data_IF_054059286774
#
_entry.id   IF_054059286774
#
_cell.length_a   1.000
_cell.length_b   1.000
_cell.length_c   1.000
_cell.angle_alpha   90.00
_cell.angle_beta   90.00
_cell.angle_gamma   90.00
#
_symmetry.space_group_name_H-M   'P 1'
#
loop_
_entity.id
_entity.type
_entity.pdbx_description
1 polymer ?
#
# COMPACT_ATOMS: atom_id res chain seq x y z
N UNK A 1 -58.63 -24.63 45.10
CA UNK A 1 -58.22 -24.63 43.81
C UNK A 1 -57.26 -23.79 42.99
N UNK A 2 -56.44 -24.36 42.26
CA UNK A 2 -55.37 -23.59 41.65
C UNK A 2 -55.72 -24.16 40.67
N UNK A 3 -55.83 -22.39 39.73
CA UNK A 3 -55.65 -22.42 38.10
C UNK A 3 -54.34 -21.62 38.05
N UNK A 4 -53.52 -22.42 37.42
CA UNK A 4 -52.07 -21.92 36.95
C UNK A 4 -52.40 -20.94 35.63
N UNK A 5 -52.07 -20.09 35.30
CA UNK A 5 -52.08 -19.64 34.05
C UNK A 5 -51.13 -20.15 32.99
N UNK A 6 -51.06 -20.21 31.61
CA UNK A 6 -49.81 -20.42 31.54
C UNK A 6 -49.15 -19.67 30.70
N UNK A 7 -47.93 -19.41 31.31
CA UNK A 7 -46.70 -18.68 30.71
C UNK A 7 -46.55 -19.09 29.41
N UNK A 8 -46.95 -17.94 28.38
CA UNK A 8 -46.45 -18.17 26.99
C UNK A 8 -45.49 -17.34 26.45
N UNK A 9 -44.18 -16.99 27.21
CA UNK A 9 -43.51 -15.60 27.00
C UNK A 9 -41.85 -16.44 26.40
N UNK A 10 -41.71 -17.09 25.19
CA UNK A 10 -40.06 -17.42 24.66
C UNK A 10 -39.93 -17.12 23.12
N UNK A 11 -40.70 -16.91 22.52
CA UNK A 11 -40.98 -17.15 21.06
C UNK A 11 -40.39 -15.49 20.64
N UNK A 12 -40.35 -14.62 21.05
CA UNK A 12 -40.17 -13.21 20.72
C UNK A 12 -38.96 -12.87 20.89
N UNK A 13 -38.03 -13.33 21.66
CA UNK A 13 -36.15 -13.02 21.95
C UNK A 13 -35.65 -13.96 21.18
N UNK A 14 -36.14 -15.05 20.31
CA UNK A 14 -34.71 -15.86 19.82
C UNK A 14 -34.95 -15.58 18.24
N UNK A 15 -36.20 -14.88 17.66
CA UNK A 15 -36.22 -14.19 16.53
C UNK A 15 -36.01 -12.76 16.22
N UNK A 16 -35.97 -12.09 17.69
CA UNK A 16 -34.44 -10.71 17.68
C UNK A 16 -33.47 -11.05 17.50
N UNK A 17 -33.10 -12.06 18.59
CA UNK A 17 -31.39 -12.76 18.66
C UNK A 17 -31.01 -13.32 17.30
N UNK A 18 -31.90 -13.76 16.52
CA UNK A 18 -31.60 -14.33 15.21
C UNK A 18 -31.68 -13.24 14.00
N UNK A 19 -32.31 -11.81 14.23
CA UNK A 19 -32.58 -11.44 13.18
C UNK A 19 -31.02 -10.07 13.37
N UNK A 20 -30.87 -9.89 14.54
CA UNK A 20 -29.70 -9.56 15.47
C UNK A 20 -27.87 -9.90 14.73
N UNK A 21 -28.23 -11.49 14.70
CA UNK A 21 -26.76 -12.36 14.02
C UNK A 21 -26.70 -12.37 12.98
N UNK A 22 -27.98 -12.11 12.28
CA UNK A 22 -28.02 -12.11 10.46
C UNK A 22 -27.60 -10.29 10.14
N UNK A 23 -27.43 -9.61 11.03
CA UNK A 23 -27.32 -8.15 10.72
C UNK A 23 -25.77 -8.26 11.36
N UNK A 24 -25.61 -8.74 11.92
CA UNK A 24 -24.15 -9.09 12.23
C UNK A 24 -23.07 -9.77 11.23
N UNK A 25 -23.57 -10.69 10.82
CA UNK A 25 -23.01 -11.04 9.67
C UNK A 25 -22.37 -10.48 8.27
N UNK A 26 -23.55 -9.93 8.03
CA UNK A 26 -23.76 -8.65 7.21
C UNK A 26 -22.82 -8.12 7.08
N UNK A 27 -22.77 -7.18 7.93
CA UNK A 27 -21.50 -5.81 8.40
C UNK A 27 -20.36 -6.78 8.28
N UNK A 28 -20.41 -7.92 8.98
CA UNK A 28 -18.69 -8.38 8.96
C UNK A 28 -18.41 -8.62 7.72
N UNK A 29 -18.92 -9.40 6.79
CA UNK A 29 -19.07 -9.11 5.28
C UNK A 29 -18.30 -8.07 4.20
N UNK A 30 -19.41 -6.93 4.42
CA UNK A 30 -19.35 -5.74 3.82
C UNK A 30 -17.98 -5.29 4.15
N UNK A 31 -17.46 -5.41 5.63
CA UNK A 31 -16.33 -4.81 6.16
C UNK A 31 -15.12 -5.84 5.54
N UNK A 32 -15.18 -7.03 5.16
CA UNK A 32 -13.86 -7.66 4.25
C UNK A 32 -13.91 -7.27 3.06
N UNK A 33 -15.00 -7.26 2.12
CA UNK A 33 -15.42 -6.37 1.12
C UNK A 33 -14.62 -5.14 0.69
N UNK A 34 -15.05 -4.46 1.46
CA UNK A 34 -14.30 -3.04 1.95
C UNK A 34 -12.87 -3.31 1.75
N UNK A 35 -12.25 -3.95 3.00
CA UNK A 35 -10.72 -3.73 3.33
C UNK A 35 -10.14 -4.52 1.79
N UNK A 36 -10.89 -5.27 1.10
CA UNK A 36 -10.05 -5.86 0.00
C UNK A 36 -9.73 -4.89 -1.25
N UNK A 37 -10.94 -4.52 -1.33
CA UNK A 37 -11.08 -3.25 -2.71
C UNK A 37 -9.80 -1.90 -2.23
N UNK A 38 -9.76 -1.93 -0.45
CA UNK A 38 -8.77 -0.78 -0.22
C UNK A 38 -7.61 -0.93 -0.04
N UNK A 39 -7.19 -2.67 -0.24
CA UNK A 39 -5.94 -2.97 -0.10
C UNK A 39 -5.68 -3.03 -1.80
N UNK A 40 -6.28 -3.63 -2.79
CA UNK A 40 -6.16 -3.45 -3.86
C UNK A 40 -5.55 -1.75 -4.77
N UNK A 41 -6.03 -1.20 -4.11
CA UNK A 41 -5.97 0.26 -4.32
C UNK A 41 -4.71 1.11 -4.13
N UNK A 42 -3.93 0.45 -2.81
CA UNK A 42 -2.55 0.44 -2.57
C UNK A 42 -1.37 0.33 -3.99
N UNK A 43 -1.84 -0.86 -4.32
CA UNK A 43 -0.75 -0.72 -5.72
C UNK A 43 -0.96 0.33 -6.54
N UNK A 44 -2.02 0.77 -7.04
CA UNK A 44 -2.31 1.72 -8.06
C UNK A 44 -1.80 2.92 -7.54
N UNK A 45 -1.99 3.36 -6.15
CA UNK A 45 -1.63 4.64 -5.87
C UNK A 45 -0.35 4.72 -5.68
N UNK A 46 0.90 3.89 -5.79
CA UNK A 46 1.92 3.52 -6.17
C UNK A 46 2.31 4.36 -7.65
N UNK A 47 1.92 3.34 -8.51
CA UNK A 47 1.83 3.53 -9.90
C UNK A 47 2.01 4.96 -10.09
N UNK A 48 0.25 5.51 -9.56
CA UNK A 48 0.16 6.85 -10.07
C UNK A 48 1.62 7.79 -9.41
N UNK A 49 2.08 7.93 -7.67
CA UNK A 49 3.11 8.44 -7.18
C UNK A 49 4.26 7.97 -8.35
N UNK A 50 4.61 7.40 -9.09
CA UNK A 50 5.90 6.87 -9.81
C UNK A 50 5.75 8.03 -11.02
N UNK A 51 4.40 7.49 -11.72
CA UNK A 51 3.86 8.49 -12.73
C UNK A 51 4.24 9.68 -13.22
N UNK A 52 3.53 10.47 -11.87
CA UNK A 52 3.87 11.92 -11.24
C UNK A 52 4.86 12.27 -11.20
N UNK A 53 5.75 11.81 -10.64
CA UNK A 53 7.35 11.83 -10.61
C UNK A 53 8.06 12.21 -11.68
N UNK A 54 7.99 11.15 -12.76
CA UNK A 54 8.44 10.89 -14.21
C UNK A 54 7.54 12.11 -14.60
N UNK A 55 6.34 12.73 -14.53
CA UNK A 55 5.83 13.85 -15.36
C UNK A 55 6.25 15.45 -14.78
N UNK A 56 6.06 15.64 -13.45
CA UNK A 56 7.26 16.18 -12.68
C UNK A 56 8.30 16.72 -13.14
N UNK A 57 9.64 15.48 -13.51
CA UNK A 57 10.89 16.18 -13.74
C UNK A 57 10.81 16.63 -15.53
N UNK A 58 10.14 15.56 -16.14
CA UNK A 58 9.24 16.21 -17.36
C UNK A 58 9.26 17.98 -17.70
N UNK A 59 8.70 18.11 -17.03
CA UNK A 59 7.84 19.26 -16.83
C UNK A 59 8.72 20.39 -16.22
N UNK A 60 9.42 20.09 -15.76
CA UNK A 60 10.71 20.89 -15.00
C UNK A 60 12.02 20.89 -15.94
N UNK A 61 12.03 19.95 -16.75
CA UNK A 61 12.92 20.33 -17.68
C UNK A 61 12.52 20.74 -19.46
N UNK A 62 10.71 21.14 -19.24
CA UNK A 62 10.26 22.08 -20.15
C UNK A 62 10.28 20.87 -21.51
N UNK A 63 10.14 19.79 -21.40
CA UNK A 63 10.20 19.26 -22.36
C UNK A 63 8.55 17.77 -22.15
N UNK A 64 8.02 17.21 -23.28
CA UNK A 64 6.80 16.71 -22.99
C UNK A 64 7.61 14.98 -22.72
N UNK A 65 6.98 14.11 -22.15
CA UNK A 65 7.25 13.20 -21.54
C UNK A 65 6.87 11.74 -22.59
N UNK A 66 8.58 11.47 -22.74
CA UNK A 66 8.70 10.83 -24.06
C UNK A 66 9.42 11.32 -24.94
N UNK A 67 9.90 12.88 -24.81
CA UNK A 67 11.22 13.40 -25.09
C UNK A 67 12.43 12.68 -25.31
N UNK A 68 13.55 12.65 -26.29
CA UNK A 68 15.09 12.21 -26.04
C UNK A 68 15.39 12.83 -24.90
N UNK A 69 16.18 11.98 -23.99
CA UNK A 69 16.93 12.70 -23.05
C UNK A 69 18.56 12.67 -23.22
N UNK A 70 19.17 13.73 -22.67
CA UNK A 70 20.64 13.61 -22.63
C UNK A 70 21.15 12.20 -21.83
N UNK A 71 22.46 12.10 -22.01
CA UNK A 71 23.02 11.37 -20.74
C UNK A 71 22.64 11.94 -19.44
N UNK A 72 23.04 13.28 -19.50
CA UNK A 72 23.23 13.53 -17.83
C UNK A 72 21.55 14.16 -17.55
N UNK A 73 20.79 14.29 -18.45
CA UNK A 73 18.85 14.35 -18.31
C UNK A 73 18.71 13.06 -17.99
N UNK A 74 19.06 11.69 -18.15
CA UNK A 74 18.84 10.68 -17.89
C UNK A 74 19.31 10.31 -16.79
N UNK A 75 20.51 10.75 -16.48
CA UNK A 75 21.02 10.43 -15.05
C UNK A 75 20.66 10.91 -13.95
N UNK A 76 19.96 12.59 -14.20
CA UNK A 76 19.27 13.34 -13.05
C UNK A 76 17.77 12.56 -12.75
N UNK A 77 16.90 12.03 -14.72
CA UNK A 77 15.98 11.41 -14.38
C UNK A 77 15.82 10.23 -13.18
N UNK A 78 16.55 9.47 -13.12
CA UNK A 78 17.39 8.05 -12.83
C UNK A 78 17.60 8.39 -11.09
N UNK A 79 18.27 9.58 -10.62
CA UNK A 79 18.13 10.36 -9.39
C UNK A 79 16.50 10.59 -9.13
N UNK A 80 16.23 11.20 -9.39
CA UNK A 80 14.70 11.94 -9.10
C UNK A 80 13.62 10.73 -8.79
N UNK A 81 13.80 9.42 -9.90
CA UNK A 81 13.35 8.39 -9.58
C UNK A 81 13.30 7.43 -8.54
N UNK A 82 15.06 7.38 -8.27
CA UNK A 82 15.34 6.97 -6.54
C UNK A 82 14.67 7.55 -5.64
N UNK A 83 14.90 8.50 -5.33
CA UNK A 83 14.21 9.75 -4.54
C UNK A 83 13.00 9.31 -3.99
N UNK A 84 12.27 9.51 -5.42
CA UNK A 84 10.41 8.86 -4.94
C UNK A 84 10.34 7.76 -4.81
N UNK A 85 10.97 6.63 -5.43
CA UNK A 85 10.97 5.54 -4.40
C UNK A 85 11.47 5.48 -2.91
N UNK A 86 12.68 6.15 -2.28
CA UNK A 86 13.05 6.56 -1.17
C UNK A 86 11.73 7.07 -0.57
N UNK A 87 11.31 7.82 -0.76
CA UNK A 87 10.30 8.84 0.13
C UNK A 87 8.67 7.60 0.11
N UNK A 88 8.37 7.17 -0.92
CA UNK A 88 6.87 6.16 -1.04
C UNK A 88 7.10 5.04 -0.03
N UNK A 89 8.98 4.50 0.26
CA UNK A 89 9.21 3.34 0.83
C UNK A 89 9.05 3.91 2.60
N UNK A 90 9.96 4.90 2.63
CA UNK A 90 9.57 5.29 3.88
C UNK A 90 8.65 6.04 4.84
N UNK A 91 7.46 6.25 3.79
CA UNK A 91 6.37 6.93 4.23
C UNK A 91 5.62 5.43 4.46
N UNK A 92 5.46 4.16 4.04
CA UNK A 92 4.88 3.07 3.98
C UNK A 92 5.31 2.58 5.35
N UNK A 93 6.83 2.45 5.52
CA UNK A 93 7.49 2.26 6.51
C UNK A 93 6.84 2.52 8.00
N UNK A 94 6.81 3.79 8.08
CA UNK A 94 6.24 4.55 8.95
C UNK A 94 4.33 4.50 8.98
N UNK A 95 3.79 4.29 8.37
CA UNK A 95 2.49 3.97 8.35
C UNK A 95 2.02 2.24 8.86
N UNK A 96 3.26 1.48 8.42
CA UNK A 96 3.10 0.07 8.94
C UNK A 96 3.14 0.24 10.55
N UNK A 97 4.26 1.16 10.99
CA UNK A 97 4.70 1.26 12.27
C UNK A 97 3.88 1.33 13.24
N UNK A 98 3.06 2.77 12.62
CA UNK A 98 1.54 2.76 13.16
C UNK A 98 0.64 1.83 12.98
N UNK A 99 0.55 1.08 11.82
CA UNK A 99 -0.85 0.15 12.53
C UNK A 99 -0.26 -1.13 13.05
N UNK A 100 1.15 -1.38 13.62
CA UNK A 100 1.12 -2.27 14.38
C UNK A 100 1.20 -1.86 15.58
N UNK A 101 1.20 -0.72 16.32
CA UNK A 101 0.83 -0.52 17.38
C UNK A 101 -0.34 -0.30 17.50
N UNK A 102 -1.55 0.14 16.48
CA UNK A 102 -2.61 0.28 17.19
C UNK A 102 -3.58 -1.41 17.05
N UNK A 103 -2.64 -2.28 16.25
CA UNK A 103 -2.65 -3.82 16.31
C UNK A 103 -2.94 -4.36 17.91
N UNK A 104 -1.87 -3.93 18.47
CA UNK A 104 -1.13 -4.32 19.79
C UNK A 104 -2.17 -3.83 20.53
N UNK A 105 -2.42 -1.83 20.70
CA UNK A 105 -3.60 -1.63 21.43
C UNK A 105 -4.91 -2.42 21.14
N UNK A 106 -5.20 -3.28 20.14
CA UNK A 106 -6.69 -3.76 19.91
C UNK A 106 -6.44 -4.85 20.84
N UNK A 107 -5.52 -5.31 20.25
CA UNK A 107 -5.40 -6.93 21.26
C UNK A 107 -4.74 -7.02 22.69
N UNK A 108 -4.48 -5.76 23.47
CA UNK A 108 -4.62 -5.50 24.45
C UNK A 108 -6.10 -5.04 25.60
N UNK A 109 -6.56 -4.60 24.65
CA UNK A 109 -7.83 -3.81 24.93
C UNK A 109 -9.03 -3.76 23.83
N UNK A 110 -9.62 -4.39 23.81
CA UNK A 110 -10.41 -4.34 22.58
C UNK A 110 -11.95 -4.13 22.86
N UNK A 111 -11.90 -2.39 22.21
CA UNK A 111 -12.77 -1.62 22.59
C UNK A 111 -14.12 -1.86 22.19
N UNK A 112 -14.35 -2.65 20.81
CA UNK A 112 -15.66 -2.69 20.05
C UNK A 112 -15.82 -4.33 19.45
N UNK A 113 -16.96 -4.34 19.40
CA UNK A 113 -17.76 -5.77 19.25
C UNK A 113 -16.77 -6.42 17.33
N UNK A 114 -16.17 -5.49 17.04
CA UNK A 114 -15.27 -5.59 15.79
C UNK A 114 -13.66 -5.61 15.75
N UNK A 115 -13.29 -5.22 16.69
CA UNK A 115 -11.85 -5.04 16.90
C UNK A 115 -10.75 -6.24 16.08
N UNK A 116 -11.46 -7.34 15.93
CA UNK A 116 -10.81 -8.48 15.38
C UNK A 116 -10.61 -8.29 13.88
N UNK A 117 -11.56 -7.64 13.49
CA UNK A 117 -11.78 -7.37 12.20
C UNK A 117 -10.92 -6.09 11.59
N UNK A 118 -10.83 -5.27 12.62
CA UNK A 118 -10.16 -3.89 12.26
C UNK A 118 -8.61 -4.67 12.72
N UNK A 119 -8.39 -5.25 13.17
CA UNK A 119 -7.06 -5.96 13.47
C UNK A 119 -6.55 -6.81 11.92
N UNK A 120 -7.63 -7.64 11.59
CA UNK A 120 -7.40 -8.16 10.48
C UNK A 120 -7.19 -7.24 9.13
N UNK A 121 -8.07 -6.39 9.00
CA UNK A 121 -7.73 -5.23 8.07
C UNK A 121 -5.90 -4.38 8.27
N UNK A 122 -5.76 -4.03 9.55
CA UNK A 122 -4.32 -3.82 9.49
C UNK A 122 -3.11 -4.41 9.34
N UNK A 123 -3.10 -6.00 9.59
CA UNK A 123 -2.40 -7.15 9.47
C UNK A 123 -2.41 -7.21 7.97
N UNK A 124 -3.20 -7.01 7.23
CA UNK A 124 -3.59 -7.11 5.87
C UNK A 124 -2.97 -6.12 5.09
N UNK A 125 -2.96 -5.05 5.72
CA UNK A 125 -2.59 -3.48 4.70
C UNK A 125 -0.95 -3.76 5.26
N UNK A 126 -0.64 -4.05 6.28
CA UNK A 126 0.89 -4.24 6.34
C UNK A 126 1.66 -5.40 5.53
N UNK A 127 1.18 -6.29 5.21
CA UNK A 127 1.74 -7.53 4.68
C UNK A 127 1.55 -6.95 3.16
N UNK A 128 0.49 -6.22 2.44
CA UNK A 128 0.01 -5.60 1.38
C UNK A 128 1.69 -4.99 1.11
N UNK A 129 1.35 -3.49 1.97
CA UNK A 129 2.83 -2.40 1.89
C UNK A 129 4.25 -3.30 1.93
N UNK A 130 4.38 -4.44 2.76
CA UNK A 130 5.45 -4.72 2.84
C UNK A 130 6.22 -5.69 1.74
N UNK A 131 5.22 -6.11 0.33
CA UNK A 131 5.14 -6.64 -0.32
C UNK A 131 5.65 -5.43 -2.03
N UNK A 132 4.46 -4.44 -1.77
CA UNK A 132 4.99 -3.01 -2.51
C UNK A 132 6.48 -2.89 -1.68
N UNK A 133 7.04 -2.63 -0.65
CA UNK A 133 8.29 -2.16 -0.41
C UNK A 133 9.09 -2.94 -0.72
N UNK A 134 9.24 -4.11 -1.04
CA UNK A 134 9.94 -4.92 -1.39
C UNK A 134 10.28 -4.43 -2.85
N UNK A 135 9.12 -4.33 -3.66
CA UNK A 135 9.26 -4.47 -5.49
C UNK A 135 9.54 -3.36 -5.54
N UNK A 136 9.37 -2.01 -4.24
CA UNK A 136 9.79 -0.67 -4.89
C UNK A 136 11.51 -0.65 -4.26
N UNK A 137 12.25 -1.25 -3.32
CA UNK A 137 13.37 -1.64 -3.07
C UNK A 137 14.43 -2.07 -3.80
N UNK A 138 13.79 -2.95 -4.86
CA UNK A 138 14.12 -3.63 -6.07
C UNK A 138 14.19 -2.56 -7.28
N UNK A 139 13.35 -2.17 -7.23
CA UNK A 139 13.33 -0.79 -8.83
C UNK A 139 14.01 -0.06 -8.26
N UNK A 140 14.24 0.54 -7.28
CA UNK A 140 15.52 1.75 -7.07
C UNK A 140 16.85 0.98 -7.11
N UNK A 141 16.54 -0.31 -6.34
CA UNK A 141 18.46 -1.03 -6.27
C UNK A 141 18.26 -0.70 -7.97
N UNK A 142 17.42 -1.04 -9.34
CA UNK A 142 17.70 -1.12 -10.72
C UNK A 142 18.09 0.35 -11.29
N UNK A 143 17.20 1.19 -10.56
CA UNK A 143 17.29 2.57 -10.96
C UNK A 143 18.98 2.96 -10.66
N UNK A 144 19.32 2.37 -9.39
CA UNK A 144 20.83 2.71 -9.17
C UNK A 144 21.61 2.44 -9.83
N UNK A 145 21.55 0.76 -10.33
CA UNK A 145 22.75 0.64 -11.46
C UNK A 145 22.71 1.31 -12.66
N UNK A 146 21.38 1.74 -13.43
CA UNK A 146 21.19 2.02 -14.90
C UNK A 146 22.15 3.70 -14.51
N UNK A 147 21.88 4.42 -13.52
CA UNK A 147 22.23 5.53 -13.02
C UNK A 147 23.90 5.43 -13.06
N UNK A 148 24.44 4.38 -12.52
CA UNK A 148 26.07 4.20 -12.41
C UNK A 148 26.38 3.50 -13.55
N UNK A 149 25.41 2.66 -14.22
CA UNK A 149 26.10 2.07 -15.93
C UNK A 149 26.76 3.57 -16.94
N UNK A 150 25.62 4.62 -16.77
CA UNK A 150 26.21 6.09 -17.97
C UNK A 150 27.87 6.45 -17.33
N UNK A 151 28.24 6.36 -15.91
CA UNK A 151 29.64 6.64 -15.69
C UNK A 151 30.54 6.00 -16.06
N UNK A 152 30.50 4.09 -16.34
CA UNK A 152 31.19 3.29 -17.27
C UNK A 152 31.45 3.82 -18.41
N UNK A 153 30.76 3.86 -19.05
CA UNK A 153 31.11 4.21 -20.41
C UNK A 153 32.15 5.04 -20.99
N UNK A 154 32.86 6.24 -20.34
CA UNK A 154 34.14 6.54 -20.50
C UNK A 154 34.99 5.49 -20.64
N UNK A 155 35.64 5.28 -21.65
CA UNK A 155 36.90 5.21 -22.47
C UNK A 155 37.40 3.65 -22.32
N UNK A 156 37.70 2.71 -23.36
CA UNK A 156 39.39 2.82 -23.61
C UNK A 156 39.65 3.65 -24.70
N UNK A 157 40.46 4.05 -23.90
CA UNK A 157 41.87 4.96 -24.74
C UNK A 157 42.42 4.04 -25.84
N UNK A 158 41.83 3.62 -27.16
CA UNK A 158 42.75 3.33 -28.35
C UNK A 158 41.59 3.07 -28.60
N UNK A 159 41.13 4.43 -29.60
CA UNK A 159 41.11 4.79 -30.85
C UNK A 159 41.59 5.59 -31.70
N UNK A 160 42.85 5.64 -31.53
CA UNK A 160 43.94 6.72 -32.65
C UNK A 160 43.81 5.73 -33.60
N UNK A 161 42.95 5.96 -34.96
CA UNK A 161 43.21 5.74 -35.77
C UNK A 161 44.14 7.08 -36.65
N UNK A 162 45.32 7.18 -37.00
CA UNK A 162 46.43 7.41 -37.77
C UNK A 162 45.65 8.45 -38.86
N UNK A 163 46.20 9.14 -38.85
CA UNK A 163 46.07 10.36 -40.40
C UNK A 163 45.49 9.83 -41.85
#
# INVERSE_FOLDING_TARGET
MSHSTPQQVSGGTDRQAQEQDEITIRHRAQFRIQTHRFLQNVTQLVQDWKSQAKTDFFKELGKVEGSALTTEEYVELCGAMIENRELIISSMKRGNEVFEKEIENLKSDPVEAMSDLTIERYEASVETRNQVIADLEKERLELVNKKNESDESEYPEHWIFKS
#
